data_IF_248675072054
#
_entry.id   IF_248675072054
#
_cell.length_a   1.000
_cell.length_b   1.000
_cell.length_c   1.000
_cell.angle_alpha   90.00
_cell.angle_beta   90.00
_cell.angle_gamma   90.00
#
_symmetry.space_group_name_H-M   'P 1'
#
loop_
_entity.id
_entity.type
_entity.pdbx_description
1 polymer ?
#
# COMPACT_ATOMS: atom_id res chain seq x y z
N UNK A 1 -24.00 -25.46 51.64
CA UNK A 1 -23.09 -25.75 51.34
C UNK A 1 -22.59 -25.51 49.51
N UNK A 2 -22.15 -25.08 48.55
CA UNK A 2 -21.44 -25.15 47.48
C UNK A 2 -22.51 -24.52 46.18
N UNK A 3 -23.02 -23.21 46.46
CA UNK A 3 -23.49 -22.68 45.10
C UNK A 3 -22.39 -21.77 44.46
N UNK A 4 -21.38 -21.62 45.07
CA UNK A 4 -20.06 -20.81 44.38
C UNK A 4 -19.26 -21.83 43.64
N UNK A 5 -19.86 -22.64 43.88
CA UNK A 5 -18.95 -24.32 43.45
C UNK A 5 -19.48 -24.02 42.06
N UNK A 6 -21.04 -23.90 41.77
CA UNK A 6 -21.34 -24.06 40.28
C UNK A 6 -21.68 -22.44 39.33
N UNK A 7 -21.23 -21.50 39.95
CA UNK A 7 -20.51 -20.32 39.47
C UNK A 7 -18.96 -20.23 39.07
N UNK A 8 -18.58 -20.74 39.59
CA UNK A 8 -17.08 -21.00 39.10
C UNK A 8 -16.91 -21.43 37.71
N UNK A 9 -17.21 -22.75 37.18
CA UNK A 9 -16.88 -23.02 35.60
C UNK A 9 -17.70 -21.70 34.88
N UNK A 10 -19.21 -21.12 35.25
CA UNK A 10 -19.97 -20.27 34.33
C UNK A 10 -18.97 -18.80 34.27
N UNK A 11 -17.82 -18.34 35.47
CA UNK A 11 -16.96 -17.49 35.35
C UNK A 11 -15.93 -17.76 34.62
N UNK A 12 -15.14 -18.76 34.51
CA UNK A 12 -14.27 -19.40 33.53
C UNK A 12 -14.64 -19.46 32.02
N UNK A 13 -15.95 -19.60 31.75
CA UNK A 13 -16.39 -19.72 30.32
C UNK A 13 -16.74 -17.86 29.53
N UNK A 14 -16.84 -17.23 30.62
CA UNK A 14 -16.91 -16.13 30.31
C UNK A 14 -15.86 -15.35 30.12
N UNK A 15 -14.96 -15.30 30.68
CA UNK A 15 -13.93 -14.93 30.58
C UNK A 15 -12.51 -15.94 29.59
N UNK A 16 -12.69 -16.94 28.86
CA UNK A 16 -12.42 -17.75 27.97
C UNK A 16 -13.46 -17.08 26.51
N UNK A 17 -14.87 -16.13 26.83
CA UNK A 17 -15.28 -16.05 25.64
C UNK A 17 -14.86 -14.43 25.45
N UNK A 18 -14.60 -14.07 26.29
CA UNK A 18 -14.27 -12.25 26.44
C UNK A 18 -12.42 -12.20 25.98
N UNK A 19 -11.98 -13.19 26.51
CA UNK A 19 -10.60 -13.47 25.86
C UNK A 19 -10.27 -13.87 24.21
N UNK A 20 -11.22 -14.61 23.49
CA UNK A 20 -11.42 -15.06 22.05
C UNK A 20 -12.06 -13.98 21.51
N UNK A 21 -12.90 -13.08 22.72
CA UNK A 21 -13.26 -11.48 21.48
C UNK A 21 -11.90 -10.60 21.49
N UNK A 22 -11.00 -10.64 22.08
CA UNK A 22 -10.22 -9.93 22.13
C UNK A 22 -9.02 -10.76 20.51
N UNK A 23 -8.63 -11.44 20.80
CA UNK A 23 -8.08 -12.34 20.27
C UNK A 23 -9.01 -11.97 18.69
N UNK A 24 -10.61 -12.33 18.40
CA UNK A 24 -10.76 -11.78 17.28
C UNK A 24 -10.70 -9.91 17.32
N UNK A 25 -10.71 -9.48 17.59
CA UNK A 25 -10.38 -8.09 17.50
C UNK A 25 -9.12 -7.37 16.88
N UNK A 26 -8.03 -8.49 17.43
CA UNK A 26 -6.74 -7.76 16.85
C UNK A 26 -6.35 -9.06 15.72
N UNK A 27 -6.86 -10.19 15.41
CA UNK A 27 -7.37 -10.54 14.18
C UNK A 27 -7.97 -10.06 12.95
N UNK A 28 -9.22 -8.99 13.15
CA UNK A 28 -9.79 -8.21 12.61
C UNK A 28 -8.76 -6.99 12.18
N UNK A 29 -8.17 -6.94 12.72
CA UNK A 29 -6.61 -5.41 12.91
C UNK A 29 -6.13 -5.79 11.63
N UNK A 30 -5.54 -7.10 11.97
CA UNK A 30 -4.19 -7.92 10.99
C UNK A 30 -4.66 -8.26 9.95
N UNK A 31 -5.98 -8.38 9.70
CA UNK A 31 -6.73 -8.89 8.23
C UNK A 31 -6.85 -7.54 7.53
N UNK A 32 -7.40 -6.09 8.34
CA UNK A 32 -7.03 -5.32 7.08
C UNK A 32 -5.53 -4.79 6.76
N UNK A 33 -4.44 -4.61 7.48
CA UNK A 33 -3.44 -4.70 7.31
C UNK A 33 -2.72 -5.30 5.82
N UNK A 34 -3.28 -6.59 6.02
CA UNK A 34 -3.25 -7.86 5.05
C UNK A 34 -3.80 -7.25 3.76
N UNK A 35 -5.14 -7.48 4.09
CA UNK A 35 -6.07 -6.39 2.93
C UNK A 35 -5.57 -5.39 2.15
N UNK A 36 -5.28 -4.16 2.77
CA UNK A 36 -4.29 -3.43 2.25
C UNK A 36 -3.56 -3.17 1.37
N UNK A 37 -2.45 -4.14 2.46
CA UNK A 37 -1.12 -4.36 1.85
C UNK A 37 -1.55 -5.23 0.25
N UNK A 38 -2.33 -6.20 0.08
CA UNK A 38 -2.57 -6.98 -1.21
C UNK A 38 -3.82 -5.84 -2.24
N UNK A 39 -4.18 -4.89 -1.55
CA UNK A 39 -4.52 -3.90 -2.39
C UNK A 39 -3.63 -2.64 -2.86
N UNK A 40 -2.66 -2.86 -2.36
CA UNK A 40 -1.54 -1.86 -2.85
C UNK A 40 -0.90 -2.84 -3.88
N UNK A 41 -2.08 -2.22 -5.19
CA UNK A 41 -1.26 -2.76 -6.45
C UNK A 41 0.61 -2.08 -6.39
N UNK A 42 1.78 -2.63 -6.55
CA UNK A 42 2.81 -1.72 -6.78
C UNK A 42 2.77 -0.87 -7.57
N UNK A 43 2.70 0.65 -7.22
CA UNK A 43 2.77 1.42 -7.55
C UNK A 43 4.00 1.81 -7.75
N UNK A 44 4.46 1.33 -8.94
CA UNK A 44 5.71 2.04 -9.49
C UNK A 44 5.83 3.40 -9.92
N UNK A 45 7.09 3.61 -9.06
CA UNK A 45 6.89 5.51 -8.77
C UNK A 45 7.70 5.64 -9.83
N UNK A 46 6.60 6.39 -11.25
CA UNK A 46 6.72 6.84 -11.98
C UNK A 46 8.37 6.43 -13.23
N UNK A 47 8.36 5.11 -13.49
CA UNK A 47 9.98 4.77 -14.24
C UNK A 47 8.71 4.84 -15.54
N UNK A 48 8.97 5.68 -16.55
CA UNK A 48 8.47 5.65 -17.95
C UNK A 48 9.60 5.18 -18.61
N UNK A 49 9.51 4.49 -19.71
CA UNK A 49 10.79 3.88 -20.56
C UNK A 49 10.35 4.77 -21.95
N UNK A 50 11.14 5.68 -22.37
CA UNK A 50 10.72 6.34 -23.23
C UNK A 50 11.61 5.79 -24.74
N UNK A 51 10.96 5.39 -25.94
CA UNK A 51 11.75 5.03 -27.16
C UNK A 51 12.64 6.30 -27.75
N UNK A 52 13.73 6.27 -28.40
CA UNK A 52 14.20 6.87 -29.46
C UNK A 52 14.22 6.54 -30.52
N UNK A 53 13.83 6.95 -31.63
CA UNK A 53 13.53 6.46 -32.81
C UNK A 53 14.95 6.90 -33.87
N UNK A 54 15.94 7.85 -33.31
CA UNK A 54 17.30 8.28 -33.72
C UNK A 54 18.44 8.06 -32.65
N UNK A 55 19.35 7.51 -32.81
CA UNK A 55 20.49 7.43 -32.13
C UNK A 55 21.23 8.95 -31.82
N UNK A 56 20.72 10.21 -32.93
CA UNK A 56 21.58 11.31 -32.41
C UNK A 56 20.60 12.18 -32.46
N UNK A 57 20.07 13.16 -31.56
CA UNK A 57 18.70 14.02 -31.32
C UNK A 57 19.66 15.47 -30.65
N UNK A 58 18.89 16.75 -30.76
CA UNK A 58 18.95 17.41 -30.26
C UNK A 58 18.60 17.50 -28.75
N UNK A 59 19.13 17.96 -27.48
CA UNK A 59 18.12 18.44 -26.52
C UNK A 59 16.59 18.49 -26.19
N UNK A 60 16.38 19.65 -26.60
CA UNK A 60 15.29 20.02 -27.26
C UNK A 60 13.89 18.75 -28.21
N UNK A 61 14.57 17.94 -28.91
CA UNK A 61 13.80 16.68 -29.66
C UNK A 61 13.82 15.35 -28.83
N UNK A 62 14.99 15.46 -27.40
CA UNK A 62 14.79 14.68 -26.20
C UNK A 62 13.81 15.20 -25.37
N UNK A 63 13.82 16.09 -25.25
CA UNK A 63 12.59 16.72 -23.90
C UNK A 63 11.65 16.61 -24.58
N UNK A 64 11.03 17.20 -25.96
CA UNK A 64 9.61 16.77 -26.86
C UNK A 64 9.24 15.26 -26.58
N UNK A 65 10.35 14.71 -26.71
CA UNK A 65 9.97 13.12 -26.79
C UNK A 65 9.56 12.72 -25.40
N UNK A 66 10.47 13.18 -24.07
CA UNK A 66 9.88 12.92 -23.17
C UNK A 66 8.71 13.63 -22.31
N UNK A 67 8.44 14.65 -23.35
CA UNK A 67 6.49 15.02 -22.55
C UNK A 67 6.03 14.25 -23.36
N UNK A 68 6.05 13.75 -24.57
CA UNK A 68 5.13 13.23 -25.25
C UNK A 68 4.61 12.48 -25.32
N UNK A 69 5.95 11.15 -24.22
CA UNK A 69 5.22 9.98 -24.13
C UNK A 69 5.35 9.55 -22.64
N UNK A 70 5.40 10.56 -21.68
CA UNK A 70 5.32 10.28 -20.00
C UNK A 70 4.37 11.36 -19.63
N UNK A 71 3.69 12.17 -20.66
CA UNK A 71 2.61 13.38 -19.71
C UNK A 71 3.52 14.06 -18.97
N UNK A 72 4.55 14.64 -18.86
CA UNK A 72 5.64 15.27 -18.17
C UNK A 72 5.90 16.38 -18.88
N UNK A 73 6.03 17.69 -17.99
CA UNK A 73 6.56 18.99 -18.40
C UNK A 73 7.86 19.36 -18.20
N UNK A 74 8.88 19.33 -19.10
CA UNK A 74 10.05 19.81 -18.51
C UNK A 74 10.73 21.28 -18.59
N UNK A 75 10.74 21.42 -17.44
CA UNK A 75 11.26 23.11 -17.37
C UNK A 75 12.94 23.18 -17.58
N UNK A 76 13.16 23.66 -18.68
CA UNK A 76 14.73 24.14 -18.71
C UNK A 76 14.99 25.61 -19.07
N UNK A 77 15.77 25.80 -18.75
CA UNK A 77 16.79 26.85 -19.27
C UNK A 77 17.09 27.47 -20.42
N UNK A 78 17.13 28.81 -21.28
CA UNK A 78 17.01 28.74 -22.97
C UNK A 78 18.44 29.03 -22.51
N UNK A 79 19.29 28.90 -22.45
CA UNK A 79 20.50 28.82 -22.12
C UNK A 79 21.05 27.11 -22.10
N UNK A 80 20.59 26.51 -21.99
CA UNK A 80 20.94 24.89 -22.59
C UNK A 80 20.44 24.22 -23.35
N UNK A 81 20.12 25.15 -24.55
CA UNK A 81 19.19 24.64 -25.75
C UNK A 81 20.52 25.17 -27.01
#
# INVERSE_FOLDING_TARGET
MKIKFLISPFHSEKDAFKHLLRIMKVALIFLFIVSFQLAANSTKAQDAVIELQNSQITVGQLINEIEKQTDYLVVYSNREL
#
